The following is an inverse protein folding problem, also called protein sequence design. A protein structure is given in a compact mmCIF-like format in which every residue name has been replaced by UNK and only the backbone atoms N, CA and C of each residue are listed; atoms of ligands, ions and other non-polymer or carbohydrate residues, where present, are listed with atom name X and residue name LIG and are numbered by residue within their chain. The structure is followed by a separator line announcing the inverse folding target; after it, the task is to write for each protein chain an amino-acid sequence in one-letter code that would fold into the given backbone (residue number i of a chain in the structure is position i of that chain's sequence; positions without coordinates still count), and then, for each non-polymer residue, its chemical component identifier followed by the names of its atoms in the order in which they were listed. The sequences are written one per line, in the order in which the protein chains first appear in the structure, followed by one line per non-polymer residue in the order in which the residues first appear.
data_IF_096669111228
#
_entry.id   IF_096669111228
#
_cell.length_a   1.000
_cell.length_b   1.000
_cell.length_c   1.000
_cell.angle_alpha   90.00
_cell.angle_beta   90.00
_cell.angle_gamma   90.00
#
_symmetry.space_group_name_H-M   'P 1'
#
loop_
_entity.id
_entity.type
_entity.pdbx_description
1 polymer ?
#
# COMPACT_ATOMS: atom_id res chain seq x y z
N UNK A 1 13.20 -15.13 7.15
CA UNK A 1 13.87 -15.94 6.91
C UNK A 1 14.11 -17.03 7.79
N UNK A 2 13.72 -17.83 7.77
CA UNK A 2 13.59 -19.07 8.44
C UNK A 2 14.62 -20.47 8.17
N UNK A 3 15.39 -20.82 9.57
CA UNK A 3 16.31 -21.64 9.51
C UNK A 3 16.39 -22.84 9.01
N UNK A 4 16.81 -23.88 9.09
CA UNK A 4 16.72 -25.86 8.64
C UNK A 4 16.17 -26.17 9.32
N UNK A 5 15.69 -25.55 10.36
CA UNK A 5 14.49 -26.38 11.39
C UNK A 5 13.11 -25.74 11.18
N UNK A 6 13.16 -24.98 9.87
CA UNK A 6 11.62 -23.53 9.87
C UNK A 6 11.12 -23.18 10.58
N UNK A 7 12.13 -22.47 11.87
CA UNK A 7 11.49 -21.82 13.01
C UNK A 7 12.17 -20.33 12.22
N UNK A 8 11.44 -19.36 12.47
CA UNK A 8 11.38 -18.03 11.60
C UNK A 8 12.32 -17.20 12.51
N UNK A 9 13.51 -17.18 12.35
CA UNK A 9 14.71 -16.57 12.87
C UNK A 9 14.65 -14.67 12.61
N UNK A 10 13.88 -14.30 12.28
CA UNK A 10 13.94 -12.89 11.79
C UNK A 10 13.49 -11.75 12.75
N UNK A 11 13.95 -10.86 13.18
CA UNK A 11 12.73 -9.30 14.02
C UNK A 11 11.94 -9.08 13.48
N UNK A 12 11.59 -8.49 12.20
CA UNK A 12 10.66 -8.40 11.56
C UNK A 12 10.20 -8.41 10.15
N UNK A 13 9.71 -9.23 9.36
CA UNK A 13 8.98 -8.67 8.17
C UNK A 13 9.27 -7.36 7.78
N UNK A 14 9.75 -6.34 6.69
CA UNK A 14 9.42 -5.46 6.39
C UNK A 14 8.38 -4.74 5.23
N UNK A 15 7.86 -4.04 5.33
CA UNK A 15 6.49 -3.80 4.05
C UNK A 15 7.33 -3.55 2.95
N UNK A 16 6.65 -3.78 2.00
CA UNK A 16 7.13 -3.67 0.46
C UNK A 16 5.90 -2.65 -0.17
N UNK A 17 6.67 -1.32 -1.09
CA UNK A 17 5.82 -0.70 -1.27
C UNK A 17 4.91 -1.25 -2.68
N UNK A 18 3.59 -1.37 -2.65
CA UNK A 18 2.51 -1.97 -3.55
C UNK A 18 3.14 -1.53 -5.03
N UNK A 19 3.59 -0.11 -5.31
CA UNK A 19 3.80 0.20 -6.64
C UNK A 19 5.02 -1.01 -6.96
N UNK A 20 5.89 -0.66 -6.85
CA UNK A 20 7.35 -0.80 -7.01
C UNK A 20 7.56 -2.48 -6.42
N UNK A 21 7.29 -3.18 -5.17
CA UNK A 21 7.56 -3.96 -4.61
C UNK A 21 9.32 -4.29 -4.18
N UNK A 22 9.72 -2.81 -4.28
CA UNK A 22 10.83 -2.57 -3.44
C UNK A 22 10.22 -2.73 -2.13
N UNK A 23 11.41 -2.71 -1.07
CA UNK A 23 11.22 -3.19 1.13
C UNK A 23 11.71 -1.79 0.89
N UNK A 24 10.62 -1.25 1.56
CA UNK A 24 11.00 0.35 2.41
C UNK A 24 11.67 -0.04 3.78
N UNK A 25 12.73 0.63 3.69
CA UNK A 25 13.55 0.38 4.77
C UNK A 25 12.85 1.53 5.66
N UNK A 26 13.39 1.08 7.41
CA UNK A 26 13.45 1.70 8.32
C UNK A 26 13.79 3.20 8.68
N UNK A 27 15.08 3.72 7.64
CA UNK A 27 15.44 4.65 7.72
C UNK A 27 14.59 5.69 6.18
N UNK A 28 13.58 4.98 5.24
CA UNK A 28 12.55 5.27 4.40
C UNK A 28 11.37 6.68 4.96
N UNK A 29 12.13 7.71 5.50
CA UNK A 29 11.14 8.87 6.05
C UNK A 29 10.03 9.27 5.21
N UNK A 30 10.30 9.29 3.94
CA UNK A 30 9.88 10.05 3.13
C UNK A 30 8.45 8.70 2.48
N UNK A 31 8.66 7.28 2.83
CA UNK A 31 7.66 6.49 2.55
C UNK A 31 6.45 6.74 3.28
N UNK A 32 4.96 6.87 2.64
CA UNK A 32 3.73 6.80 3.08
C UNK A 32 3.35 5.86 3.24
N UNK A 33 1.98 5.77 4.46
CA UNK A 33 1.45 4.82 3.81
C UNK A 33 -0.41 5.18 4.05
N UNK A 34 -0.81 5.02 3.20
CA UNK A 34 -2.73 5.99 2.97
C UNK A 34 -3.38 4.66 3.19
N UNK A 35 -4.29 4.95 3.77
CA UNK A 35 -5.51 4.16 3.75
C UNK A 35 -6.82 4.73 3.16
N UNK A 36 -7.37 3.82 2.18
CA UNK A 36 -8.25 4.16 1.39
C UNK A 36 -9.56 3.99 2.27
N UNK A 37 -10.51 4.54 2.58
CA UNK A 37 -11.75 4.12 3.21
C UNK A 37 -12.80 3.15 2.06
N UNK A 38 -13.33 2.35 2.94
CA UNK A 38 -14.61 1.55 1.69
C UNK A 38 -15.77 2.38 2.03
N UNK A 39 -17.12 2.19 1.09
CA UNK A 39 -17.70 3.13 1.21
C UNK A 39 -19.52 2.75 1.08
N UNK A 40 -20.08 2.87 2.00
CA UNK A 40 -21.43 2.37 1.51
C UNK A 40 -22.15 2.43 0.47
N UNK A 41 -22.56 1.12 -0.29
CA UNK A 41 -23.21 1.80 -1.81
C UNK A 41 -24.26 2.24 -1.39
N UNK A 42 -25.50 2.13 -0.55
CA UNK A 42 -26.75 2.89 -0.43
C UNK A 42 -26.74 3.75 0.31
N UNK A 43 -25.55 4.39 1.33
CA UNK A 43 -25.66 5.34 2.61
C UNK A 43 -24.72 6.43 1.50
N UNK A 44 -23.34 5.95 1.08
CA UNK A 44 -22.05 7.04 1.00
C UNK A 44 -21.37 7.37 2.16
N UNK A 45 -21.75 6.49 3.25
CA UNK A 45 -20.86 6.94 4.02
C UNK A 45 -20.06 5.98 4.50
N UNK A 46 -19.21 6.39 5.37
CA UNK A 46 -17.55 5.52 5.19
C UNK A 46 -17.87 4.26 6.36
N UNK A 47 -17.76 3.15 5.77
CA UNK A 47 -17.78 1.64 6.39
C UNK A 47 -16.22 1.67 7.17
N UNK A 48 -16.82 1.69 8.86
CA UNK A 48 -15.76 1.72 9.90
C UNK A 48 -15.29 0.53 9.92
N UNK A 49 -13.56 0.47 9.73
CA UNK A 49 -12.70 -0.74 9.61
C UNK A 49 -12.76 -1.67 8.46
N UNK A 50 -13.32 -1.10 7.27
CA UNK A 50 -12.83 -1.58 5.93
C UNK A 50 -11.86 -0.60 5.23
N UNK A 51 -10.63 -0.86 5.02
CA UNK A 51 -9.68 -0.12 4.67
C UNK A 51 -8.67 -0.87 3.78
N UNK A 52 -8.87 -0.18 2.33
CA UNK A 52 -7.85 -0.53 1.37
C UNK A 52 -6.47 0.32 1.75
N UNK A 53 -5.24 -0.40 2.25
CA UNK A 53 -4.16 0.54 2.63
C UNK A 53 -3.21 0.50 1.64
N UNK A 54 -2.43 1.02 1.07
CA UNK A 54 -1.26 1.33 0.25
C UNK A 54 0.21 1.35 0.41
N UNK A 55 1.48 1.38 0.70
CA UNK A 55 2.26 1.84 1.04
C UNK A 55 3.29 1.76 0.00
N UNK A 56 3.96 3.38 -0.28
CA UNK A 56 4.52 3.85 -1.18
C UNK A 56 5.87 4.33 -0.95
N UNK A 57 7.17 3.48 -1.41
CA UNK A 57 8.32 4.37 -0.80
C UNK A 57 8.71 5.41 -1.04
N UNK A 58 9.47 6.39 -0.40
CA UNK A 58 9.78 7.88 -0.61
C UNK A 58 10.45 7.56 -2.26
N UNK A 59 10.81 6.93 -2.51
CA UNK A 59 11.52 7.05 -4.16
C UNK A 59 10.90 7.41 -5.25
N UNK A 60 9.35 6.24 -5.26
CA UNK A 60 8.93 7.00 -6.05
C UNK A 60 8.01 8.66 -5.71
N UNK A 61 7.60 9.10 -4.38
CA UNK A 61 7.33 10.25 -4.14
C UNK A 61 8.73 11.20 -5.18
N UNK A 62 9.76 10.91 -4.84
CA UNK A 62 10.46 11.73 -5.36
C UNK A 62 11.12 11.89 -6.71
N UNK A 63 10.20 10.80 -7.41
CA UNK A 63 10.14 10.72 -9.06
C UNK A 63 9.17 11.30 -9.44
N UNK A 64 7.90 11.82 -8.58
CA UNK A 64 6.69 12.42 -8.25
C UNK A 64 5.72 11.62 -9.31
N UNK A 65 6.16 10.30 -9.11
CA UNK A 65 5.22 9.04 -9.63
C UNK A 65 4.25 8.66 -9.00
N UNK A 66 3.65 9.31 -7.37
CA UNK A 66 2.87 8.74 -6.89
C UNK A 66 1.40 8.70 -6.61
N UNK A 67 1.36 9.67 -7.77
CA UNK A 67 -0.38 9.85 -8.26
C UNK A 67 -0.18 8.91 -8.95
N UNK A 68 0.05 8.40 -10.06
CA UNK A 68 -0.07 7.65 -11.33
C UNK A 68 0.05 6.36 -10.55
N UNK A 69 0.94 5.82 -9.79
CA UNK A 69 0.90 4.93 -9.45
C UNK A 69 -0.33 4.56 -7.87
N UNK A 70 -1.07 5.27 -7.44
CA UNK A 70 -2.06 5.34 -6.37
C UNK A 70 -3.24 5.35 -7.34
N UNK A 71 -3.57 5.76 -8.69
CA UNK A 71 -4.44 5.87 -9.41
C UNK A 71 -4.51 4.10 -10.13
N UNK A 72 -3.32 3.62 -10.31
CA UNK A 72 -3.39 2.37 -11.20
C UNK A 72 -4.05 1.17 -10.11
N UNK A 73 -3.29 1.73 -8.76
CA UNK A 73 -3.95 0.84 -7.93
C UNK A 73 -5.13 0.75 -7.07
N UNK A 74 -5.76 1.79 -7.41
CA UNK A 74 -7.22 2.02 -6.74
C UNK A 74 -8.25 1.48 -8.36
N UNK A 75 -7.63 1.54 -9.22
CA UNK A 75 -8.47 1.34 -10.90
C UNK A 75 -8.01 -0.56 -10.65
N UNK A 76 -6.89 -0.91 -10.27
CA UNK A 76 -6.76 -2.32 -10.32
C UNK A 76 -7.79 -3.09 -8.91
N UNK A 77 -8.11 -2.54 -7.50
CA UNK A 77 -8.82 -2.71 -6.49
C UNK A 77 -10.26 -2.49 -6.58
N UNK A 78 -10.62 -1.79 -7.90
CA UNK A 78 -11.93 -1.36 -8.00
C UNK A 78 -12.69 -0.24 -7.12
N UNK A 79 -11.88 0.46 -6.69
CA UNK A 79 -12.30 1.70 -5.68
C UNK A 79 -12.37 2.68 -7.18
N UNK A 80 -11.99 3.16 -8.18
CA UNK A 80 -12.05 3.87 -9.00
C UNK A 80 -12.54 3.22 -10.52
N UNK A 81 -13.49 3.73 -10.97
CA UNK A 81 -14.28 3.17 -12.41
C UNK A 81 -13.18 2.39 -13.20
N UNK A 82 -13.14 1.41 -14.12
CA UNK A 82 -12.02 1.08 -14.77
C UNK A 82 -12.46 2.41 -16.43
N UNK A 83 -13.66 2.83 -16.35
CA UNK A 83 -13.52 3.68 -17.65
C UNK A 83 -12.56 5.18 -17.53
N UNK A 84 -11.79 5.67 -16.69
CA UNK A 84 -10.92 6.50 -16.25
C UNK A 84 -9.77 6.40 -17.09
#
# INVERSE_FOLDING_TARGET
MQNDEGALVELYIPRKCSSSSRIIAATDHAAVQIDLVDVDPKTGRMVPGKVIRYAICGEIRCMGESDDCILRLAKRDGLIPSSF
#
